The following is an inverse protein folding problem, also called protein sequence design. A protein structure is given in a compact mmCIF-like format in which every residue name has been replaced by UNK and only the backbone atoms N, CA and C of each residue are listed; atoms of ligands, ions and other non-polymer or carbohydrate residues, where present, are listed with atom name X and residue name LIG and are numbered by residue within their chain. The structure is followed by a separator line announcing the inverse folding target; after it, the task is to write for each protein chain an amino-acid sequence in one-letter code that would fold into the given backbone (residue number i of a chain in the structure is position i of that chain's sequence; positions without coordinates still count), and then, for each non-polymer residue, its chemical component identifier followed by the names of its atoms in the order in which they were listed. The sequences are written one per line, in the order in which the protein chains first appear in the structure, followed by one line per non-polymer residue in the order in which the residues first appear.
data_IF_287607583620
#
_entry.id   IF_287607583620
#
_cell.length_a   1.000
_cell.length_b   1.000
_cell.length_c   1.000
_cell.angle_alpha   90.00
_cell.angle_beta   90.00
_cell.angle_gamma   90.00
#
_symmetry.space_group_name_H-M   'P 1'
#
loop_
_entity.id
_entity.type
_entity.pdbx_description
1 polymer ?
#
# COMPACT_ATOMS: atom_id res chain seq x y z
N UNK A 1 29.93 18.71 -12.21
CA UNK A 1 28.55 18.20 -11.44
C UNK A 1 27.91 19.66 -11.05
N UNK A 2 26.47 19.89 -11.31
CA UNK A 2 25.62 21.06 -11.31
C UNK A 2 24.54 20.66 -10.53
N UNK A 3 24.09 21.54 -9.72
CA UNK A 3 22.83 21.99 -8.94
C UNK A 3 21.77 22.75 -9.63
N UNK A 4 20.42 22.16 -10.02
CA UNK A 4 19.32 22.61 -10.64
C UNK A 4 18.83 23.80 -9.70
N UNK A 5 19.06 23.85 -8.41
CA UNK A 5 17.99 24.36 -7.48
C UNK A 5 19.12 26.04 -7.24
N UNK A 6 20.46 25.46 -6.72
CA UNK A 6 21.21 25.90 -6.57
C UNK A 6 22.34 27.00 -8.04
N UNK A 7 21.71 26.40 -9.35
CA UNK A 7 22.33 27.01 -10.38
C UNK A 7 23.92 27.08 -10.13
N UNK A 8 24.27 26.07 -9.77
CA UNK A 8 26.02 26.12 -9.32
C UNK A 8 26.93 24.74 -9.66
N UNK A 9 28.13 25.12 -10.64
CA UNK A 9 28.44 23.42 -10.81
C UNK A 9 29.63 23.03 -9.69
N UNK A 10 29.22 23.13 -8.09
CA UNK A 10 29.56 23.13 -6.82
C UNK A 10 29.29 21.77 -6.45
N UNK A 11 27.66 21.35 -6.31
CA UNK A 11 27.22 20.03 -5.65
C UNK A 11 26.48 19.70 -6.69
N UNK A 12 25.91 18.07 -6.71
CA UNK A 12 24.81 17.85 -7.45
C UNK A 12 23.46 18.01 -6.83
N UNK A 13 22.46 18.02 -7.73
CA UNK A 13 21.02 18.28 -6.41
C UNK A 13 20.49 17.56 -5.91
N UNK A 14 21.44 15.95 -6.34
CA UNK A 14 20.95 15.00 -4.68
C UNK A 14 21.54 15.16 -3.50
N UNK A 15 22.85 16.15 -3.50
CA UNK A 15 23.53 16.61 -2.21
C UNK A 15 23.16 17.73 -1.95
N UNK A 16 22.27 18.29 -2.39
CA UNK A 16 21.65 19.80 -2.21
C UNK A 16 21.69 19.97 -0.86
N UNK A 17 22.06 20.71 -0.13
CA UNK A 17 21.56 20.59 1.52
C UNK A 17 20.25 21.51 1.76
N UNK A 18 20.35 22.62 0.95
CA UNK A 18 19.04 23.73 1.01
C UNK A 18 18.02 22.84 0.02
N UNK A 19 18.47 22.00 -1.00
CA UNK A 19 17.54 21.71 -1.77
C UNK A 19 16.59 20.13 -0.76
N UNK A 20 17.67 19.29 -0.16
CA UNK A 20 17.03 18.45 0.66
C UNK A 20 16.30 19.36 1.89
N UNK A 21 16.39 20.34 2.55
CA UNK A 21 15.81 21.21 3.83
C UNK A 21 14.32 21.15 3.38
N UNK A 22 13.54 21.23 1.74
CA UNK A 22 12.27 21.17 1.37
C UNK A 22 11.94 19.98 1.65
N UNK A 23 10.14 20.21 1.96
CA UNK A 23 9.54 19.04 1.99
C UNK A 23 9.62 17.80 0.52
N UNK A 24 8.81 17.02 1.44
CA UNK A 24 8.94 15.91 0.10
C UNK A 24 8.53 15.96 -1.56
N UNK A 25 7.12 17.33 -1.31
CA UNK A 25 6.22 17.33 -2.09
C UNK A 25 6.75 19.25 -3.15
N UNK A 26 7.46 19.46 -2.36
CA UNK A 26 8.13 20.85 -2.65
C UNK A 26 9.30 20.51 -3.60
N UNK A 27 9.95 19.24 -3.49
CA UNK A 27 10.96 18.40 -3.91
C UNK A 27 10.51 17.78 -5.20
N UNK A 28 9.60 17.02 -5.32
CA UNK A 28 8.59 16.28 -6.26
C UNK A 28 8.20 17.86 -7.53
N UNK A 29 7.85 18.66 -6.84
CA UNK A 29 7.12 19.85 -8.01
C UNK A 29 8.44 20.18 -8.49
N UNK A 30 9.39 20.40 -7.94
CA UNK A 30 10.69 21.46 -8.52
C UNK A 30 10.86 20.42 -9.37
N UNK A 31 11.36 19.22 -9.22
CA UNK A 31 12.19 18.35 -10.58
C UNK A 31 10.84 17.91 -11.58
N UNK A 32 9.38 18.21 -11.04
CA UNK A 32 8.30 17.95 -12.75
C UNK A 32 8.60 19.39 -13.49
N UNK A 33 8.66 20.71 -12.75
CA UNK A 33 8.69 21.63 -13.17
C UNK A 33 10.10 22.03 -14.27
N UNK A 34 10.71 21.45 -13.38
CA UNK A 34 12.21 21.70 -14.15
C UNK A 34 12.40 20.24 -14.86
N UNK A 35 11.42 19.62 -15.41
CA UNK A 35 11.71 17.98 -16.01
C UNK A 35 12.90 17.58 -15.61
N UNK A 36 12.87 17.80 -14.49
CA UNK A 36 14.91 16.80 -14.17
C UNK A 36 14.53 15.06 -13.92
N UNK A 37 15.09 14.50 -14.48
CA UNK A 37 15.54 13.51 -14.55
C UNK A 37 15.04 13.00 -13.23
N UNK A 38 13.97 12.20 -12.63
CA UNK A 38 13.52 11.44 -10.83
C UNK A 38 14.64 10.33 -11.27
N UNK A 39 15.63 9.78 -11.89
CA UNK A 39 16.59 8.84 -11.35
C UNK A 39 18.25 9.26 -11.19
N UNK A 40 18.14 10.18 -12.33
CA UNK A 40 19.61 10.55 -12.02
C UNK A 40 20.18 12.15 -11.34
N UNK A 41 18.91 12.88 -11.18
CA UNK A 41 18.69 14.51 -11.09
C UNK A 41 19.53 15.14 -12.00
N UNK A 42 20.39 14.88 -12.48
CA UNK A 42 21.72 15.24 -13.33
C UNK A 42 21.28 16.07 -14.70
N UNK A 43 19.99 15.98 -15.34
CA UNK A 43 19.88 16.50 -16.58
C UNK A 43 17.93 16.84 -16.94
N UNK A 44 17.58 17.67 -17.69
CA UNK A 44 16.28 17.82 -18.38
C UNK A 44 16.33 16.67 -19.58
N UNK A 45 17.39 15.92 -19.98
CA UNK A 45 17.29 15.81 -21.79
C UNK A 45 16.34 14.36 -21.84
N UNK A 46 16.04 13.60 -20.54
CA UNK A 46 15.20 12.20 -20.14
C UNK A 46 14.72 12.33 -18.87
N UNK A 47 13.80 11.31 -19.02
CA UNK A 47 12.76 10.86 -17.80
C UNK A 47 13.12 9.77 -17.26
N UNK A 48 13.01 9.26 -16.07
CA UNK A 48 13.71 8.69 -15.10
C UNK A 48 13.15 6.99 -15.92
N UNK A 49 12.20 6.67 -16.64
CA UNK A 49 11.83 5.73 -17.44
C UNK A 49 12.61 5.01 -18.54
N UNK A 50 13.47 6.20 -19.04
CA UNK A 50 14.47 6.06 -20.16
C UNK A 50 15.89 6.49 -19.88
N UNK A 51 16.35 6.24 -18.25
CA UNK A 51 17.29 6.54 -17.74
C UNK A 51 18.22 5.30 -17.38
N UNK A 52 19.75 5.47 -18.57
CA UNK A 52 20.21 4.28 -18.03
C UNK A 52 21.42 4.34 -17.09
N UNK A 53 20.99 5.19 -16.03
CA UNK A 53 22.09 5.48 -14.90
C UNK A 53 21.49 4.41 -14.20
N UNK A 54 22.48 4.22 -13.16
CA UNK A 54 21.92 2.74 -11.89
C UNK A 54 21.30 3.88 -10.98
N UNK A 55 19.96 3.50 -10.84
CA UNK A 55 19.76 4.01 -9.00
C UNK A 55 20.60 4.18 -8.47
N UNK A 56 20.76 5.45 -7.64
CA UNK A 56 21.57 5.67 -6.66
C UNK A 56 21.46 4.99 -5.45
N UNK A 57 22.17 4.96 -4.22
CA UNK A 57 21.30 4.27 -3.03
C UNK A 57 21.42 5.73 -2.04
N UNK A 58 20.19 5.69 -1.73
CA UNK A 58 20.27 6.78 -0.89
C UNK A 58 20.71 6.60 0.22
N UNK A 59 21.09 8.03 0.97
CA UNK A 59 21.72 8.18 2.37
C UNK A 59 21.06 8.53 3.54
N UNK A 60 20.00 8.21 3.39
CA UNK A 60 18.99 8.27 4.61
C UNK A 60 18.54 6.09 4.95
N UNK A 61 18.00 5.94 3.85
CA UNK A 61 17.42 4.23 4.08
C UNK A 61 18.21 3.36 3.33
N UNK A 62 19.14 4.10 2.80
CA UNK A 62 20.01 2.70 2.04
C UNK A 62 19.49 2.17 0.65
N UNK A 63 18.53 2.14 0.25
CA UNK A 63 17.43 1.95 -0.75
C UNK A 63 17.92 2.86 -1.99
N UNK A 64 17.41 1.74 -3.35
CA UNK A 64 17.93 2.23 -4.69
C UNK A 64 17.04 3.60 -5.00
N UNK A 65 17.04 4.72 -4.50
CA UNK A 65 16.46 5.82 -4.64
C UNK A 65 17.25 7.08 -4.87
N UNK A 66 17.29 8.04 -5.39
CA UNK A 66 18.35 9.24 -4.62
C UNK A 66 17.41 9.80 -4.03
N UNK A 67 18.55 10.20 -2.73
CA UNK A 67 18.36 10.79 -1.36
C UNK A 67 17.35 12.06 -1.67
N UNK A 68 17.37 12.77 -2.60
CA UNK A 68 16.58 13.98 -2.66
C UNK A 68 15.08 13.71 -2.52
N UNK A 69 14.75 12.14 -2.97
CA UNK A 69 13.60 11.44 -3.41
C UNK A 69 13.31 10.79 -2.75
N UNK A 70 13.83 11.16 -1.11
CA UNK A 70 13.31 10.21 0.06
C UNK A 70 12.28 10.99 0.41
N UNK A 71 11.24 9.88 1.14
CA UNK A 71 9.73 10.38 1.34
C UNK A 71 9.94 10.08 2.81
N UNK A 72 9.56 10.91 4.03
CA UNK A 72 9.65 9.98 5.62
C UNK A 72 8.40 9.49 5.73
N UNK A 73 7.97 9.84 5.06
CA UNK A 73 5.95 8.85 5.14
C UNK A 73 5.69 7.96 4.39
N UNK A 74 7.00 7.27 3.77
CA UNK A 74 6.45 6.14 3.01
C UNK A 74 7.51 4.92 3.80
N UNK A 75 6.67 4.41 4.92
CA UNK A 75 7.43 3.78 5.72
C UNK A 75 7.98 2.58 4.69
N UNK A 76 9.28 1.81 5.11
CA UNK A 76 9.72 0.62 4.47
C UNK A 76 9.12 -0.14 3.59
N UNK A 77 8.84 -0.58 2.31
CA UNK A 77 7.96 -1.37 2.32
C UNK A 77 7.99 -3.03 3.09
N UNK A 78 7.06 -3.12 3.88
CA UNK A 78 6.54 -4.55 4.42
C UNK A 78 7.39 -5.43 2.98
N UNK A 79 8.21 -6.59 3.85
CA UNK A 79 8.63 -7.75 2.66
C UNK A 79 7.19 -8.30 2.26
N UNK A 80 7.70 -7.89 0.28
CA UNK A 80 6.47 -7.96 -0.36
C UNK A 80 6.21 -9.61 -0.06
N UNK A 81 4.78 -9.72 0.33
CA UNK A 81 3.91 -10.95 0.93
C UNK A 81 4.15 -12.09 -0.16
N UNK A 82 4.74 -12.66 -0.15
CA UNK A 82 5.21 -13.89 -1.26
C UNK A 82 3.94 -14.21 -1.50
N UNK A 83 3.19 -14.02 -2.69
CA UNK A 83 1.64 -14.72 -3.06
C UNK A 83 2.13 -15.68 -3.29
N UNK A 84 2.33 -16.97 -2.94
CA UNK A 84 2.39 -18.50 -4.29
C UNK A 84 1.19 -19.03 -4.30
N UNK A 85 -0.03 -18.12 -4.61
CA UNK A 85 -1.03 -18.54 -5.37
C UNK A 85 -0.50 -19.44 -6.56
N UNK A 86 -0.59 -20.34 -7.37
CA UNK A 86 -0.98 -21.09 -8.05
C UNK A 86 -0.06 -20.67 -9.54
N UNK A 87 1.29 -21.26 -9.74
CA UNK A 87 2.60 -21.05 -10.13
C UNK A 87 1.80 -21.55 -11.85
N UNK A 88 1.23 -20.79 -12.63
CA UNK A 88 0.96 -21.53 -13.78
C UNK A 88 2.15 -21.59 -14.64
N UNK A 89 2.75 -22.69 -15.37
CA UNK A 89 3.80 -22.28 -16.73
C UNK A 89 3.82 -22.46 -17.56
N UNK A 90 4.60 -20.97 -17.10
CA UNK A 90 4.87 -20.02 -19.07
C UNK A 90 5.44 -18.93 -18.54
N UNK A 91 6.65 -18.94 -19.28
CA UNK A 91 7.82 -17.99 -19.23
C UNK A 91 7.49 -16.65 -19.59
N UNK A 92 7.56 -15.61 -18.57
CA UNK A 92 7.48 -14.42 -18.85
C UNK A 92 6.36 -13.94 -17.58
N UNK A 93 6.01 -13.94 -16.17
CA UNK A 93 4.70 -13.61 -15.45
C UNK A 93 5.84 -13.29 -14.70
N UNK A 94 5.01 -12.13 -13.81
CA UNK A 94 4.71 -11.57 -12.36
C UNK A 94 3.78 -12.47 -12.30
N UNK A 95 4.13 -12.64 -10.73
CA UNK A 95 3.00 -13.58 -9.84
C UNK A 95 1.66 -13.09 -9.86
N UNK A 96 0.17 -13.34 -10.07
CA UNK A 96 -0.95 -12.40 -10.45
C UNK A 96 -1.65 -13.31 -9.38
N UNK A 97 -2.16 -12.64 -8.08
CA UNK A 97 -2.89 -13.46 -7.01
C UNK A 97 -4.29 -12.42 -7.78
N UNK A 98 -5.74 -13.18 -7.39
CA UNK A 98 -6.99 -13.07 -8.22
C UNK A 98 -7.91 -13.39 -6.80
N UNK A 99 -8.27 -12.39 -6.11
CA UNK A 99 -9.08 -12.41 -5.40
C UNK A 99 -10.69 -12.15 -5.84
N UNK A 100 -11.72 -13.16 -5.28
CA UNK A 100 -12.96 -12.74 -5.46
C UNK A 100 -13.77 -11.54 -4.84
N UNK A 101 -13.77 -10.86 -5.05
CA UNK A 101 -14.22 -9.23 -4.28
C UNK A 101 -15.36 -8.80 -4.85
N UNK A 102 -16.73 -8.73 -3.73
CA UNK A 102 -17.96 -8.74 -3.71
C UNK A 102 -18.57 -7.36 -2.80
N UNK A 103 -19.29 -6.40 -3.18
CA UNK A 103 -19.59 -5.63 -2.58
C UNK A 103 -21.08 -5.98 -1.47
N UNK A 104 -20.71 -5.36 -0.36
CA UNK A 104 -21.61 -6.51 0.76
C UNK A 104 -22.35 -5.40 2.13
N UNK A 105 -23.21 -5.34 2.52
CA UNK A 105 -24.02 -4.87 3.24
C UNK A 105 -23.76 -5.99 4.55
N UNK A 106 -23.58 -5.31 5.99
CA UNK A 106 -23.19 -5.37 6.92
C UNK A 106 -24.49 -4.84 7.74
N UNK A 107 -25.03 -5.82 8.47
CA UNK A 107 -26.27 -4.75 9.59
C UNK A 107 -25.69 -6.09 11.12
N UNK A 108 -26.66 -5.67 12.01
CA UNK A 108 -26.75 -6.10 13.32
C UNK A 108 -28.21 -5.54 13.80
N UNK A 109 -29.15 -6.99 13.93
CA UNK A 109 -30.23 -7.25 14.68
C UNK A 109 -30.48 -5.75 15.69
N UNK A 110 -29.70 -5.78 16.28
CA UNK A 110 -29.83 -4.99 18.01
C UNK A 110 -29.22 -3.10 16.67
N UNK A 111 -28.86 -2.99 15.96
CA UNK A 111 -28.95 -1.89 15.60
C UNK A 111 -29.51 -1.76 13.57
N UNK A 112 -31.02 -1.93 14.10
CA UNK A 112 -31.45 -2.25 12.51
C UNK A 112 -31.12 -1.20 11.43
N UNK A 113 -31.08 0.04 12.16
CA UNK A 113 -31.28 1.07 11.73
C UNK A 113 -29.29 1.73 10.98
N UNK A 114 -28.77 0.83 11.64
CA UNK A 114 -27.46 0.93 10.62
C UNK A 114 -27.20 -0.13 9.79
N UNK A 115 -26.16 0.38 9.11
CA UNK A 115 -25.88 -0.48 8.00
C UNK A 115 -24.81 0.06 7.40
N UNK A 116 -23.36 -1.27 7.16
CA UNK A 116 -22.20 -0.45 6.74
C UNK A 116 -21.78 -1.37 5.21
N UNK A 117 -21.78 -0.75 4.06
CA UNK A 117 -21.31 -1.15 3.14
C UNK A 117 -19.88 -0.95 2.98
N UNK A 118 -19.15 -2.61 2.70
CA UNK A 118 -17.87 -3.00 2.18
C UNK A 118 -18.03 -3.61 0.98
N UNK A 119 -16.52 -3.62 0.57
CA UNK A 119 -15.72 -4.87 -0.04
C UNK A 119 -15.87 -6.20 1.09
N UNK A 120 -16.17 -7.29 0.45
CA UNK A 120 -15.61 -8.33 1.08
C UNK A 120 -14.68 -9.21 -0.01
N UNK A 121 -13.75 -10.13 0.41
CA UNK A 121 -12.82 -10.77 0.26
C UNK A 121 -13.39 -12.35 0.22
N UNK A 122 -13.93 -12.84 -1.13
CA UNK A 122 -14.36 -14.13 -0.70
C UNK A 122 -13.46 -14.87 -0.90
N UNK A 123 -12.88 -16.05 -0.34
CA UNK A 123 -11.94 -16.99 0.27
C UNK A 123 -12.80 -18.18 0.37
N UNK A 124 -12.85 -19.34 -0.53
CA UNK A 124 -13.11 -20.57 -0.82
C UNK A 124 -12.61 -21.46 0.46
N UNK A 125 -11.81 -21.04 0.33
CA UNK A 125 -10.80 -22.25 1.44
C UNK A 125 -10.88 -21.33 2.86
N UNK A 126 -11.23 -20.37 3.62
CA UNK A 126 -11.33 -19.81 4.53
C UNK A 126 -12.78 -20.78 5.43
N UNK A 127 -12.27 -21.19 6.61
CA UNK A 127 -13.53 -21.23 7.61
C UNK A 127 -14.03 -20.57 8.46
N UNK A 128 -14.05 -18.93 8.19
CA UNK A 128 -13.80 -18.18 9.18
C UNK A 128 -14.55 -16.52 8.35
N UNK A 129 -15.23 -15.97 8.95
CA UNK A 129 -15.43 -14.80 8.25
C UNK A 129 -14.57 -13.65 9.19
N UNK A 130 -13.73 -12.70 8.28
CA UNK A 130 -13.16 -11.77 9.23
C UNK A 130 -13.55 -10.28 8.84
N UNK A 131 -13.30 -9.08 9.94
CA UNK A 131 -14.03 -8.15 9.65
C UNK A 131 -12.73 -7.30 10.15
N UNK A 132 -13.11 -5.74 9.55
CA UNK A 132 -12.27 -4.99 10.22
C UNK A 132 -12.92 -4.27 11.24
N UNK A 133 -11.93 -4.01 12.82
CA UNK A 133 -12.72 -3.59 13.52
C UNK A 133 -13.47 -1.98 13.16
N UNK A 134 -12.76 -0.71 12.54
CA UNK A 134 -13.61 -0.09 12.00
C UNK A 134 -14.80 0.15 11.64
N UNK A 135 -15.99 -1.80 11.19
CA UNK A 135 -17.05 -2.25 10.79
C UNK A 135 -17.51 -1.49 11.88
N UNK A 136 -17.35 -2.72 13.38
CA UNK A 136 -18.10 -2.86 14.37
C UNK A 136 -18.20 -1.13 15.10
N UNK A 137 -17.09 -0.53 15.09
CA UNK A 137 -17.09 0.82 15.79
C UNK A 137 -18.61 2.12 14.69
N UNK A 138 -18.42 1.48 13.55
CA UNK A 138 -19.49 2.37 12.76
C UNK A 138 -20.93 1.76 12.90
N UNK A 139 -21.01 0.59 12.91
CA UNK A 139 -22.64 0.20 13.30
C UNK A 139 -22.92 0.63 14.93
N UNK A 140 -22.10 0.71 15.70
CA UNK A 140 -21.85 1.00 17.37
C UNK A 140 -22.58 0.01 18.06
N UNK A 141 -21.77 -1.35 17.73
CA UNK A 141 -21.80 -2.44 18.23
C UNK A 141 -20.66 -3.18 19.22
N UNK A 142 -21.09 -3.44 20.62
CA UNK A 142 -19.79 -3.59 21.17
C UNK A 142 -19.09 -5.52 20.71
N UNK A 143 -18.30 -5.79 20.99
CA UNK A 143 -17.22 -6.61 20.27
C UNK A 143 -16.78 -7.57 21.56
N UNK A 144 -16.78 -8.38 22.07
CA UNK A 144 -15.95 -9.20 23.07
C UNK A 144 -14.71 -9.27 22.83
N UNK A 145 -13.37 -9.00 23.22
CA UNK A 145 -11.92 -9.89 23.16
C UNK A 145 -12.30 -11.18 23.28
N UNK A 146 -11.42 -11.74 21.83
CA UNK A 146 -11.29 -13.32 21.78
C UNK A 146 -9.36 -13.50 21.24
N UNK A 147 -9.33 -14.30 20.97
CA UNK A 147 -7.96 -14.71 20.22
C UNK A 147 -8.18 -15.56 19.27
N UNK A 148 -8.04 -15.20 18.20
CA UNK A 148 -8.49 -15.83 16.58
C UNK A 148 -6.45 -17.38 16.62
N UNK A 149 -6.74 -18.40 16.15
CA UNK A 149 -5.26 -18.84 15.55
C UNK A 149 -5.94 -18.71 13.99
N UNK A 150 -4.86 -18.50 13.49
CA UNK A 150 -4.79 -17.95 11.92
C UNK A 150 -3.80 -19.45 11.44
N UNK A 151 -4.59 -19.86 10.78
CA UNK A 151 -3.77 -21.23 10.01
C UNK A 151 -3.57 -20.90 8.66
N UNK A 152 -2.44 -20.58 7.45
CA UNK A 152 -2.34 -20.61 6.48
C UNK A 152 -1.50 -21.72 5.83
N UNK A 153 -1.98 -22.09 4.49
CA UNK A 153 -1.51 -23.31 3.81
C UNK A 153 0.22 -23.30 4.09
N UNK A 154 0.93 -22.28 4.17
CA UNK A 154 2.24 -21.99 3.95
C UNK A 154 2.80 -21.25 5.20
N UNK A 155 2.19 -20.91 6.24
CA UNK A 155 2.75 -20.59 7.10
C UNK A 155 2.36 -21.42 8.68
N UNK A 156 3.15 -20.72 9.47
CA UNK A 156 2.76 -21.17 11.01
C UNK A 156 1.93 -20.82 11.68
N UNK A 157 1.09 -21.67 12.33
CA UNK A 157 -0.02 -21.17 13.20
C UNK A 157 0.14 -19.70 14.08
N UNK A 158 -0.22 -18.73 13.53
CA UNK A 158 -0.18 -17.46 14.76
C UNK A 158 -1.59 -17.15 15.48
N UNK A 159 -1.50 -17.09 16.84
CA UNK A 159 -2.47 -16.61 17.85
C UNK A 159 -2.32 -15.03 17.40
N UNK A 160 -3.66 -14.23 17.25
CA UNK A 160 -3.76 -12.94 16.99
C UNK A 160 -4.91 -12.44 17.72
N UNK A 161 -4.88 -11.52 18.59
CA UNK A 161 -5.88 -10.77 19.59
C UNK A 161 -6.38 -10.08 18.92
N UNK A 162 -8.27 -10.40 18.70
CA UNK A 162 -9.28 -9.66 18.42
C UNK A 162 -10.09 -9.50 18.76
N UNK A 163 -11.38 -8.85 18.35
CA UNK A 163 -12.67 -9.48 18.64
C UNK A 163 -13.69 -10.16 18.52
N UNK A 164 -14.55 -10.63 18.68
CA UNK A 164 -15.28 -11.32 18.33
C UNK A 164 -16.86 -10.59 18.46
N UNK A 165 -17.87 -10.21 17.48
CA UNK A 165 -18.92 -10.08 16.82
C UNK A 165 -19.86 -10.99 16.76
N UNK A 166 -21.16 -11.54 17.72
CA UNK A 166 -22.24 -12.44 17.13
C UNK A 166 -23.36 -11.54 16.02
N UNK A 167 -23.76 -12.56 15.48
CA UNK A 167 -25.32 -12.34 15.13
C UNK A 167 -25.14 -10.81 13.94
N UNK A 168 -24.11 -10.70 13.09
CA UNK A 168 -23.64 -9.77 12.42
C UNK A 168 -23.74 -10.56 10.94
N UNK A 169 -25.21 -9.69 10.00
CA UNK A 169 -25.99 -10.22 8.87
C UNK A 169 -25.07 -9.95 8.26
N UNK A 170 -24.94 -10.19 6.59
CA UNK A 170 -24.36 -10.51 5.59
C UNK A 170 -25.26 -10.51 4.61
N UNK A 171 -25.72 -9.19 3.74
CA UNK A 171 -26.35 -9.27 2.35
C UNK A 171 -25.42 -8.80 1.28
N UNK A 172 -26.15 -9.47 0.57
CA UNK A 172 -25.43 -8.39 -1.08
C UNK A 172 -25.99 -7.50 -1.40
N UNK A 173 -25.31 -7.04 -2.27
CA UNK A 173 -25.82 -5.70 -2.91
C UNK A 173 -26.40 -6.42 -4.05
N UNK A 174 -27.61 -6.74 -3.93
CA UNK A 174 -28.32 -7.24 -4.91
C UNK A 174 -29.35 -5.53 -5.09
N UNK A 175 -28.83 -4.81 -6.42
CA UNK A 175 -29.42 -3.67 -7.07
C UNK A 175 -30.59 -4.22 -7.14
N UNK A 176 -31.06 -3.25 -6.97
CA UNK A 176 -33.13 -3.00 -7.50
C UNK A 176 -32.90 -2.35 -8.54
N UNK A 177 -32.64 -3.50 -9.41
CA UNK A 177 -33.26 -3.98 -10.83
C UNK A 177 -34.10 -3.55 -11.68
N UNK A 178 -34.41 -2.19 -12.03
CA UNK A 178 -35.95 -1.74 -12.58
C UNK A 178 -36.81 -0.83 -12.16
#
# INVERSE_FOLDING_TARGET
MFCFHCQKEDHSLNDCKDFLAFDFDHRKTFLRENRICFNCLETTNHIAKKCDQKKPECATCAQRHATALHDPQRHPSEPKADTKCTRVRGSHQTTKSYAKIVLVWLRHPFVPDREVLTYAQLDDQSTAVLVKESVFERLGIEASPTNIKVSTVLSKDQLIASYRVRDLEVSGSLGMTS
#
